data_IF_406564990201
#
_entry.id   IF_406564990201
#
_cell.length_a   1.000
_cell.length_b   1.000
_cell.length_c   1.000
_cell.angle_alpha   90.00
_cell.angle_beta   90.00
_cell.angle_gamma   90.00
#
_symmetry.space_group_name_H-M   'P 1'
#
loop_
_entity.id
_entity.type
_entity.pdbx_description
1 polymer ?
#
# COMPACT_ATOMS: atom_id res chain seq x y z
N UNK A 1 -0.71 -13.69 27.80
CA UNK A 1 -0.33 -14.16 27.72
C UNK A 1 -0.81 -13.59 27.16
N UNK A 2 -0.34 -13.91 26.78
CA UNK A 2 -0.64 -13.75 26.37
C UNK A 2 -0.51 -13.85 25.84
N UNK A 3 -0.39 -13.95 25.57
CA UNK A 3 -0.65 -14.54 24.91
C UNK A 3 -0.43 -14.10 24.58
N UNK A 4 -0.23 -14.16 24.25
CA UNK A 4 -0.03 -14.17 23.84
C UNK A 4 -0.21 -13.86 23.23
N UNK A 5 0.04 -14.24 22.68
CA UNK A 5 0.28 -14.20 22.39
C UNK A 5 -0.19 -13.84 21.83
N UNK A 6 -0.03 -14.32 21.82
CA UNK A 6 -0.28 -14.28 21.31
C UNK A 6 -0.42 -14.14 21.22
N UNK A 7 -0.45 -14.36 20.78
CA UNK A 7 -0.50 -14.33 20.45
C UNK A 7 -0.39 -14.51 20.05
N UNK A 8 -0.58 -14.27 20.05
CA UNK A 8 -1.05 -14.15 19.71
C UNK A 8 -0.58 -13.81 18.97
N UNK A 9 -0.61 -13.70 18.76
CA UNK A 9 -0.57 -13.45 18.23
C UNK A 9 -0.78 -13.11 18.03
N UNK A 10 -1.03 -13.13 17.38
CA UNK A 10 -0.91 -12.91 16.95
C UNK A 10 -1.57 -12.54 17.07
N UNK A 11 -1.93 -12.56 16.74
CA UNK A 11 -2.76 -12.07 17.17
C UNK A 11 -2.94 -11.69 17.71
N UNK A 12 -3.31 -11.88 17.92
CA UNK A 12 -3.64 -11.56 18.22
C UNK A 12 -3.98 -10.54 18.16
N UNK A 13 -3.38 -9.99 17.81
CA UNK A 13 -3.94 -9.65 17.83
C UNK A 13 -4.60 -9.15 17.02
N UNK A 14 -4.74 -9.53 17.49
CA UNK A 14 -5.16 -9.38 16.82
C UNK A 14 -6.41 -9.19 17.17
N UNK A 15 -6.16 -8.69 17.92
CA UNK A 15 -7.37 -8.36 18.22
C UNK A 15 -7.89 -7.56 17.53
N UNK A 16 -8.20 -7.51 18.50
CA UNK A 16 -9.16 -7.21 17.40
C UNK A 16 -8.70 -7.40 16.38
N UNK A 17 -7.98 -7.83 15.61
CA UNK A 17 -7.85 -8.82 14.33
C UNK A 17 -7.54 -7.57 13.43
N UNK A 18 -6.59 -6.22 13.43
CA UNK A 18 -6.55 -5.34 12.43
C UNK A 18 -4.95 -6.51 11.79
N UNK A 19 -5.36 -6.85 10.77
CA UNK A 19 -3.71 -7.48 9.77
C UNK A 19 -2.87 -5.82 9.72
N UNK A 20 -1.55 -6.35 9.75
CA UNK A 20 -0.52 -5.55 9.67
C UNK A 20 0.81 -5.97 8.84
N UNK A 21 0.95 -5.54 8.11
CA UNK A 21 2.37 -6.06 6.94
C UNK A 21 3.09 -4.91 6.69
N UNK A 22 4.43 -5.86 6.83
CA UNK A 22 5.28 -4.68 6.30
C UNK A 22 5.97 -5.17 5.08
N UNK A 23 6.21 -3.92 4.60
CA UNK A 23 6.19 -4.46 2.51
C UNK A 23 7.21 -3.18 1.88
N UNK A 24 7.05 -3.46 0.99
CA UNK A 24 8.25 -2.63 -0.17
C UNK A 24 7.12 -2.03 -0.51
N UNK A 25 7.59 -0.40 -0.59
CA UNK A 25 6.00 0.16 -1.36
C UNK A 25 7.32 0.92 -2.49
N UNK A 26 6.82 1.24 -3.89
CA UNK A 26 7.58 2.62 -4.69
C UNK A 26 5.61 2.93 -4.90
N UNK A 27 6.11 4.05 -5.75
CA UNK A 27 5.04 4.80 -6.18
C UNK A 27 5.13 5.26 -7.72
N UNK A 28 3.71 5.89 -8.09
CA UNK A 28 4.02 5.67 -9.47
C UNK A 28 2.54 6.34 -9.83
N UNK A 29 2.55 7.29 -11.16
CA UNK A 29 2.23 8.56 -11.38
C UNK A 29 1.18 8.30 -13.15
N UNK A 30 0.15 9.02 -13.16
CA UNK A 30 -0.43 8.73 -14.45
C UNK A 30 0.13 9.33 -15.26
N UNK A 31 1.62 9.60 -15.79
CA UNK A 31 2.49 9.45 -17.24
C UNK A 31 2.46 8.56 -18.06
N UNK A 32 1.45 9.20 -19.20
CA UNK A 32 1.57 8.07 -20.22
C UNK A 32 2.96 7.50 -20.59
N UNK A 33 4.15 8.21 -20.17
CA UNK A 33 5.64 7.37 -20.03
C UNK A 33 5.53 6.30 -19.00
N UNK A 34 4.57 5.86 -18.23
CA UNK A 34 4.93 5.21 -16.84
C UNK A 34 3.88 4.09 -16.77
N UNK A 35 2.63 4.12 -18.09
CA UNK A 35 1.34 3.48 -17.45
C UNK A 35 0.95 2.92 -19.25
N UNK A 36 0.06 2.42 -19.34
CA UNK A 36 -0.65 1.96 -20.91
C UNK A 36 -1.48 3.06 -20.81
N UNK A 37 -2.84 3.12 -22.26
CA UNK A 37 -3.19 3.47 -22.96
C UNK A 37 -4.22 4.41 -22.02
N UNK A 38 -4.56 3.99 -20.73
CA UNK A 38 -5.40 4.38 -19.99
C UNK A 38 -4.89 4.76 -18.65
N UNK A 39 -4.14 5.79 -18.42
CA UNK A 39 -3.28 6.58 -17.03
C UNK A 39 -4.33 6.71 -16.26
N UNK A 40 -5.15 7.14 -16.32
CA UNK A 40 -5.92 7.61 -15.13
C UNK A 40 -7.16 6.78 -14.89
N UNK A 41 -7.14 5.86 -14.78
CA UNK A 41 -7.83 4.94 -14.03
C UNK A 41 -6.62 3.22 -13.95
N UNK A 42 -7.20 2.97 -13.01
CA UNK A 42 -6.83 1.90 -12.26
C UNK A 42 -7.79 0.07 -13.10
N UNK A 43 -6.91 -0.71 -12.33
CA UNK A 43 -7.44 -1.87 -12.78
C UNK A 43 -9.19 -2.35 -12.35
N UNK A 44 -9.36 -1.62 -11.67
CA UNK A 44 -10.68 -1.89 -11.38
C UNK A 44 -11.96 -0.56 -11.53
N UNK A 45 -11.10 0.26 -12.91
CA UNK A 45 -11.95 1.42 -13.39
C UNK A 45 -11.94 2.58 -12.53
N UNK A 46 -11.65 2.54 -11.41
CA UNK A 46 -11.12 3.59 -10.03
C UNK A 46 -10.57 4.45 -11.17
N UNK A 47 -10.69 6.17 -10.81
CA UNK A 47 -10.03 7.30 -11.47
C UNK A 47 -8.65 7.20 -10.19
N UNK A 48 -7.77 7.79 -10.77
CA UNK A 48 -6.44 7.62 -9.94
C UNK A 48 -6.26 8.96 -9.18
N UNK A 49 -6.01 8.92 -7.86
CA UNK A 49 -6.21 10.08 -7.19
C UNK A 49 -5.03 9.48 -6.07
N UNK A 50 -5.00 10.17 -4.97
CA UNK A 50 -4.00 10.20 -3.47
C UNK A 50 -4.74 9.57 -2.69
N UNK A 51 -4.52 8.44 -2.34
CA UNK A 51 -5.51 7.11 -1.85
C UNK A 51 -5.62 5.84 -2.25
N UNK A 52 -5.04 6.13 -3.83
CA UNK A 52 -5.31 4.74 -4.87
C UNK A 52 -3.80 3.73 -4.21
N UNK A 53 -3.97 2.47 -3.74
CA UNK A 53 -3.19 1.86 -3.86
C UNK A 53 -3.17 0.23 -4.98
N UNK A 54 -1.76 0.26 -5.71
CA UNK A 54 -1.78 -0.75 -5.98
C UNK A 54 -0.93 -2.06 -5.78
N UNK A 55 -0.97 -3.28 -6.01
CA UNK A 55 -0.51 -4.52 -5.16
C UNK A 55 0.20 -5.41 -6.01
N UNK A 56 1.31 -6.24 -5.69
CA UNK A 56 1.73 -7.18 -6.35
C UNK A 56 0.42 -8.40 -6.47
N UNK A 57 -0.02 -9.20 -7.65
CA UNK A 57 -0.77 -9.82 -7.98
C UNK A 57 -0.45 -11.02 -7.00
N UNK A 58 0.26 -11.45 -6.38
CA UNK A 58 0.24 -12.39 -5.27
C UNK A 58 -0.51 -11.65 -3.81
N UNK A 59 -0.45 -10.25 -3.24
CA UNK A 59 -0.78 -9.92 -2.74
C UNK A 59 -2.82 -9.87 -2.85
N UNK A 60 -3.11 -9.90 -3.89
CA UNK A 60 -4.66 -9.94 -4.27
C UNK A 60 -5.21 -11.10 -3.23
N UNK A 61 -4.54 -11.83 -2.81
CA UNK A 61 -5.38 -12.89 -2.17
C UNK A 61 -6.02 -12.41 -0.72
N UNK A 62 -4.64 -11.67 -0.09
CA UNK A 62 -4.84 -10.72 1.17
C UNK A 62 -4.98 -9.86 1.20
N UNK A 63 -5.07 -9.25 -0.06
CA UNK A 63 -5.30 -7.62 -0.30
C UNK A 63 -6.12 -7.60 -1.51
N UNK A 64 -7.48 -8.11 -1.62
CA UNK A 64 -8.60 -7.87 -2.75
C UNK A 64 -8.87 -6.23 -2.68
N UNK A 65 -9.03 -6.50 -4.18
CA UNK A 65 -9.82 -4.98 -4.88
C UNK A 65 -10.59 -4.28 -3.58
N UNK A 66 -10.60 -3.36 -3.40
CA UNK A 66 -11.42 -3.14 -2.16
C UNK A 66 -11.11 -2.39 -0.94
N UNK A 67 -9.99 -3.39 -0.43
CA UNK A 67 -9.46 -3.58 0.69
C UNK A 67 -9.02 -2.05 1.09
N UNK A 68 -9.34 -1.38 2.19
CA UNK A 68 -8.90 -0.38 2.91
C UNK A 68 -7.67 -0.16 3.55
N UNK A 69 -7.05 0.72 3.53
CA UNK A 69 -5.77 0.45 4.53
C UNK A 69 -4.95 1.84 4.78
N UNK A 70 -4.34 1.69 5.66
CA UNK A 70 -3.77 2.85 6.43
C UNK A 70 -1.90 2.39 6.24
N UNK A 71 -1.43 3.16 5.73
CA UNK A 71 -0.10 3.36 5.63
C UNK A 71 0.91 4.11 6.48
N UNK A 72 2.03 3.77 6.73
CA UNK A 72 3.46 4.33 7.60
C UNK A 72 4.58 4.06 7.28
N UNK A 73 5.17 5.22 7.03
CA UNK A 73 6.55 5.24 6.34
C UNK A 73 7.25 4.91 6.95
N UNK A 74 8.09 3.65 6.86
CA UNK A 74 9.36 2.90 8.09
C UNK A 74 11.30 3.66 7.54
N UNK A 75 11.26 4.44 6.06
CA UNK A 75 12.21 4.26 5.51
C UNK A 75 12.08 4.01 4.32
N UNK A 76 13.41 4.60 3.88
CA UNK A 76 14.00 3.76 2.57
C UNK A 76 14.47 2.77 2.54
N UNK A 77 14.50 1.47 1.69
CA UNK A 77 15.10 0.47 1.64
C UNK A 77 16.56 0.34 2.25
N UNK A 78 17.03 1.87 2.28
CA UNK A 78 18.49 1.12 3.24
C UNK A 78 18.83 2.19 4.32
N UNK A 79 17.67 2.02 4.90
CA UNK A 79 17.22 2.73 6.43
C UNK A 79 17.24 4.42 6.63
N UNK A 80 16.90 4.88 5.50
CA UNK A 80 16.61 6.55 5.70
C UNK A 80 15.69 6.58 5.65
N UNK A 81 15.38 8.19 6.85
CA UNK A 81 14.04 9.03 6.34
C UNK A 81 13.04 8.67 6.56
N UNK A 82 13.10 8.01 7.52
CA UNK A 82 11.93 7.52 8.42
C UNK A 82 10.57 8.15 8.88
N UNK A 83 9.40 8.18 8.13
CA UNK A 83 8.52 9.12 8.38
C UNK A 83 8.91 10.08 7.78
N UNK A 84 9.51 10.32 6.44
CA UNK A 84 9.63 11.33 5.90
C UNK A 84 8.02 11.77 4.82
N UNK A 85 7.42 10.66 4.18
CA UNK A 85 6.18 10.75 3.57
C UNK A 85 4.83 10.44 4.39
N UNK A 86 5.17 10.50 5.62
CA UNK A 86 4.17 10.55 6.69
C UNK A 86 3.04 11.19 6.36
N UNK A 87 3.52 12.75 6.15
CA UNK A 87 2.27 13.10 5.55
C UNK A 87 1.61 12.91 4.20
N UNK A 88 1.74 12.57 3.26
CA UNK A 88 0.70 11.75 2.51
C UNK A 88 -0.18 10.70 2.64
N UNK A 89 0.29 9.88 4.34
CA UNK A 89 -0.31 9.24 4.89
C UNK A 89 -1.54 9.04 5.44
N UNK A 90 -0.44 10.08 6.65
CA UNK A 90 -1.77 10.30 8.17
C UNK A 90 -2.81 10.70 7.47
N UNK A 91 -3.70 10.01 8.64
CA UNK A 91 -5.02 10.64 8.40
C UNK A 91 -6.17 10.20 6.87
N UNK A 92 -5.26 9.17 6.07
CA UNK A 92 -5.31 8.98 4.92
C UNK A 92 -5.89 7.44 4.65
N UNK A 93 -7.17 7.27 4.07
CA UNK A 93 -7.21 5.94 3.86
C UNK A 93 -6.95 5.34 2.63
N UNK A 94 -6.42 4.30 2.26
CA UNK A 94 -6.12 4.25 0.63
C UNK A 94 -6.66 2.63 0.59
N UNK A 95 -6.83 3.27 -0.92
CA UNK A 95 -7.75 1.46 -1.56
C UNK A 95 -7.31 1.24 -2.81
N UNK A 96 -6.94 -0.31 -2.17
CA UNK A 96 -6.67 -1.22 -3.01
C UNK A 96 -7.58 -1.73 -4.36
N UNK A 97 -7.10 -0.72 -5.43
CA UNK A 97 -7.80 -0.78 -6.33
C UNK A 97 -7.08 -0.93 -7.96
N UNK A 98 -5.65 -1.05 -7.92
CA UNK A 98 -4.72 -1.39 -9.20
C UNK A 98 -3.81 -2.54 -8.62
N UNK A 99 -2.79 -3.05 -9.74
CA UNK A 99 -2.45 -4.67 -9.51
C UNK A 99 -1.00 -3.67 -10.27
N UNK A 100 0.09 -4.10 -9.53
CA UNK A 100 1.47 -4.19 -10.55
C UNK A 100 1.88 -5.16 -11.28
N UNK A 101 3.22 -5.04 -11.94
CA UNK A 101 3.15 -6.07 -13.11
C UNK A 101 3.55 -7.39 -12.67
N UNK A 102 3.01 -8.19 -13.45
CA UNK A 102 2.77 -9.90 -13.53
C UNK A 102 4.47 -10.63 -12.17
N UNK A 103 5.40 -9.43 -12.88
CA UNK A 103 6.65 -9.82 -12.08
C UNK A 103 6.58 -9.91 -10.37
N UNK A 104 5.97 -8.95 -10.32
CA UNK A 104 5.98 -8.20 -8.56
C UNK A 104 5.50 -9.40 -7.95
N UNK A 105 6.37 -9.51 -6.72
CA UNK A 105 6.06 -9.88 -5.43
C UNK A 105 6.03 -8.94 -4.00
N UNK A 106 5.17 -9.15 -3.15
CA UNK A 106 5.62 -8.72 -1.56
C UNK A 106 5.50 -7.40 -1.72
N UNK A 107 4.56 -6.48 -2.67
CA UNK A 107 5.32 -5.09 -3.18
C UNK A 107 4.06 -4.29 -3.13
N UNK A 108 3.80 -3.15 -2.81
CA UNK A 108 2.64 -2.53 -2.90
C UNK A 108 3.16 -1.36 -3.54
N UNK A 109 2.46 -0.25 -4.39
CA UNK A 109 3.20 0.83 -5.41
C UNK A 109 1.67 2.18 -4.78
N UNK A 110 2.29 3.10 -4.48
CA UNK A 110 1.33 3.79 -4.17
C UNK A 110 1.77 5.09 -5.40
N UNK A 111 -0.07 5.71 -5.49
CA UNK A 111 0.09 6.72 -6.57
C UNK A 111 0.10 7.98 -6.12
N UNK A 112 0.74 8.62 -7.02
CA UNK A 112 1.59 9.99 -6.33
C UNK A 112 0.67 10.83 -7.44
N UNK A 113 0.67 12.32 -7.27
CA UNK A 113 0.11 13.42 -8.10
C UNK A 113 1.38 13.97 -8.92
N UNK A 114 2.22 14.11 -8.66
CA UNK A 114 3.49 14.37 -9.32
C UNK A 114 4.63 13.28 -9.46
N UNK A 115 5.78 13.38 -10.60
CA UNK A 115 6.60 12.54 -10.64
C UNK A 115 7.97 12.76 -10.14
N UNK A 116 8.15 13.97 -9.93
CA UNK A 116 9.29 14.62 -9.11
C UNK A 116 9.05 13.98 -6.75
N UNK A 117 7.58 13.97 -6.73
CA UNK A 117 7.56 13.33 -5.67
C UNK A 117 7.74 11.67 -5.68
N UNK A 118 7.35 11.44 -6.76
CA UNK A 118 7.20 10.01 -6.74
C UNK A 118 8.64 9.89 -6.99
N UNK A 119 9.65 10.08 -7.88
CA UNK A 119 10.88 9.92 -7.99
C UNK A 119 11.86 10.04 -6.16
N UNK A 120 11.35 11.11 -5.69
CA UNK A 120 11.90 11.20 -3.81
C UNK A 120 11.02 10.01 -2.99
N UNK A 121 10.39 9.57 -3.44
CA UNK A 121 9.38 8.52 -2.30
C UNK A 121 10.62 7.18 -2.76
N UNK A 122 10.76 7.68 -3.85
CA UNK A 122 12.11 5.71 -4.64
C UNK A 122 11.22 4.81 -3.93
N UNK A 123 12.10 4.00 -3.05
CA UNK A 123 12.08 2.47 -2.62
C UNK A 123 11.92 2.73 -1.07
N UNK A 124 11.18 2.65 -0.77
CA UNK A 124 10.56 1.95 0.72
C UNK A 124 10.27 1.64 1.58
N UNK A 125 10.17 1.32 2.95
CA UNK A 125 9.46 -0.07 3.45
C UNK A 125 8.59 0.77 4.01
N UNK A 126 6.74 0.09 4.07
CA UNK A 126 6.17 0.38 4.77
C UNK A 126 5.40 -0.43 5.70
N UNK A 127 4.65 -0.26 6.48
CA UNK A 127 3.84 -0.84 7.44
C UNK A 127 2.49 -0.49 7.15
N UNK A 128 1.21 -1.83 6.67
CA UNK A 128 0.39 -1.69 6.26
C UNK A 128 -0.30 -2.17 6.88
N UNK A 129 -1.70 -1.30 7.71
CA UNK A 129 -2.53 -1.61 8.29
C UNK A 129 -4.12 -1.84 7.79
N UNK A 130 -4.97 -3.01 7.33
CA UNK A 130 -5.75 -3.11 7.11
C UNK A 130 -6.75 -2.74 8.08
N UNK A 131 -7.71 -1.78 7.35
CA UNK A 131 -8.87 -1.22 8.30
C UNK A 131 -10.15 -1.98 8.23
N UNK A 132 -10.63 -2.46 6.60
CA UNK A 132 -11.48 -2.55 6.56
C UNK A 132 -11.39 -3.39 5.19
N UNK A 133 -11.89 -4.76 4.86
CA UNK A 133 -12.02 -5.42 3.86
C UNK A 133 -13.26 -5.35 2.89
N UNK A 134 -12.98 -5.70 1.80
CA UNK A 134 -14.44 -5.21 1.13
C UNK A 134 -15.40 -5.62 1.24
N UNK A 135 -16.73 -5.93 1.59
CA UNK A 135 -18.18 -6.76 1.17
C UNK A 135 -18.09 -7.46 0.06
N UNK A 136 -18.80 -8.43 0.34
CA UNK A 136 -19.02 -9.56 -0.46
C UNK A 136 -20.39 -9.07 -1.51
#
# INVERSE_FOLDING_TARGET
MLLSALAVAGAWAQMAGQKTMVLEATAYTSSVRETDSTPFLTATGMRTRLGVLAVSPDLLKVLPYGTKVRLKDLGSVYGRGRGQFDYLFRDRIFVVADVMHPRMREKVDVWLPDRATALRFGRRVVSLEVVEYPRR
#
